data_IF_213290849465
#
_entry.id   IF_213290849465
#
_cell.length_a   1.000
_cell.length_b   1.000
_cell.length_c   1.000
_cell.angle_alpha   90.00
_cell.angle_beta   90.00
_cell.angle_gamma   90.00
#
_symmetry.space_group_name_H-M   'P 1'
#
loop_
_entity.id
_entity.type
_entity.pdbx_description
1 polymer ?
#
# COMPACT_ATOMS: atom_id res chain seq x y z
N UNK A 1 17.07 -19.65 72.89
CA UNK A 1 17.42 -20.44 72.16
C UNK A 1 16.36 -20.84 71.21
N UNK A 2 16.30 -19.98 70.20
CA UNK A 2 15.36 -19.96 68.38
C UNK A 2 15.69 -19.20 67.54
N UNK A 3 16.43 -19.63 66.55
CA UNK A 3 16.91 -18.74 65.42
C UNK A 3 15.36 -18.62 64.85
N UNK A 4 15.68 -16.45 64.26
CA UNK A 4 14.69 -16.56 63.24
C UNK A 4 15.18 -16.64 61.94
N UNK A 5 14.75 -17.09 61.10
CA UNK A 5 14.59 -17.46 59.34
C UNK A 5 14.40 -16.12 59.07
N UNK A 6 15.17 -15.59 58.32
CA UNK A 6 15.34 -14.62 57.53
C UNK A 6 14.85 -15.20 56.28
N UNK A 7 13.55 -14.89 56.32
CA UNK A 7 12.56 -14.45 55.27
C UNK A 7 12.74 -13.18 54.13
N UNK A 8 13.99 -13.03 53.78
CA UNK A 8 14.27 -11.47 52.76
C UNK A 8 15.20 -11.90 51.68
N UNK A 9 15.17 -13.25 51.34
CA UNK A 9 16.16 -13.53 50.29
C UNK A 9 15.10 -14.49 49.18
N UNK A 10 14.06 -14.36 49.01
CA UNK A 10 13.39 -15.41 48.17
C UNK A 10 12.50 -14.56 46.87
N UNK A 11 12.33 -13.01 47.15
CA UNK A 11 11.17 -12.48 46.52
C UNK A 11 12.60 -12.16 46.16
N UNK A 12 13.36 -11.66 45.79
CA UNK A 12 14.33 -10.93 44.83
C UNK A 12 14.75 -11.64 43.34
N UNK A 13 14.44 -12.90 43.36
CA UNK A 13 14.63 -13.83 41.81
C UNK A 13 13.93 -14.15 41.03
N UNK A 14 12.11 -13.50 41.29
CA UNK A 14 11.23 -13.99 40.49
C UNK A 14 11.23 -12.40 40.16
N UNK A 15 12.03 -11.57 40.08
CA UNK A 15 11.76 -9.82 39.15
C UNK A 15 12.86 -9.73 38.29
N UNK A 16 12.76 -10.57 37.25
CA UNK A 16 13.37 -10.79 35.65
C UNK A 16 12.94 -11.99 34.95
N UNK A 17 11.15 -12.11 35.01
CA UNK A 17 10.75 -12.42 33.37
C UNK A 17 9.87 -11.33 33.36
N UNK A 18 10.59 -10.01 32.75
CA UNK A 18 9.88 -9.05 32.09
C UNK A 18 9.83 -9.38 30.70
N UNK A 19 9.00 -9.68 30.16
CA UNK A 19 8.70 -10.31 28.73
C UNK A 19 9.41 -9.23 27.80
N UNK A 20 10.94 -9.37 27.28
CA UNK A 20 11.02 -8.47 26.04
C UNK A 20 10.06 -8.77 25.26
N UNK A 21 9.25 -7.51 24.58
CA UNK A 21 8.68 -7.66 23.27
C UNK A 21 9.68 -8.00 22.19
N UNK A 22 9.70 -9.37 21.56
CA UNK A 22 10.18 -9.77 20.70
C UNK A 22 9.89 -9.17 19.60
N UNK A 23 10.38 -8.09 18.56
CA UNK A 23 10.02 -7.22 17.90
C UNK A 23 9.95 -8.76 16.79
N UNK A 24 8.54 -9.33 16.45
CA UNK A 24 8.51 -10.37 15.60
C UNK A 24 8.62 -9.06 14.07
N UNK A 25 8.74 -9.99 13.04
CA UNK A 25 9.07 -9.52 11.98
C UNK A 25 7.49 -9.39 11.59
N UNK A 26 6.81 -8.45 11.28
CA UNK A 26 5.95 -7.75 11.22
C UNK A 26 5.44 -6.58 10.01
N UNK A 27 4.96 -6.78 9.60
CA UNK A 27 4.43 -5.67 8.08
C UNK A 27 3.39 -5.80 7.32
N UNK A 28 2.47 -4.97 7.45
CA UNK A 28 1.07 -4.73 6.96
C UNK A 28 1.59 -5.34 4.96
N UNK A 29 0.65 -5.98 5.63
CA UNK A 29 0.34 -7.13 3.65
C UNK A 29 0.17 -5.84 2.70
N UNK A 30 1.35 -5.51 1.82
CA UNK A 30 1.18 -3.95 0.69
C UNK A 30 0.29 -4.59 -0.23
N UNK A 31 -0.17 -5.63 -1.07
CA UNK A 31 -0.35 -5.71 -2.16
C UNK A 31 -0.41 -6.72 -2.98
N UNK A 32 -0.85 -7.26 -3.83
CA UNK A 32 -0.96 -8.72 -4.97
C UNK A 32 0.33 -7.73 -5.70
N UNK A 33 0.64 -9.08 -6.66
CA UNK A 33 2.17 -8.32 -7.38
C UNK A 33 1.85 -7.90 -8.90
N UNK A 34 0.96 -7.88 -9.03
CA UNK A 34 0.47 -6.56 -10.26
C UNK A 34 0.44 -5.12 -9.20
N UNK A 35 0.67 -4.56 -8.37
CA UNK A 35 0.15 -3.66 -7.28
C UNK A 35 1.34 -3.57 -6.95
N UNK A 36 2.22 -4.22 -6.52
CA UNK A 36 3.74 -4.26 -5.82
C UNK A 36 5.05 -4.55 -6.99
N UNK A 37 4.89 -5.05 -7.83
CA UNK A 37 5.97 -5.44 -8.76
C UNK A 37 6.24 -4.32 -9.55
N UNK A 38 5.56 -3.49 -10.21
CA UNK A 38 5.86 -2.38 -10.87
C UNK A 38 6.95 -1.45 -10.20
N UNK A 39 7.04 -1.44 -8.66
CA UNK A 39 8.36 -0.80 -8.24
C UNK A 39 9.40 -1.70 -7.81
N UNK A 40 8.96 -2.49 -8.01
CA UNK A 40 10.47 -3.37 -7.66
C UNK A 40 11.50 -2.75 -9.22
N UNK A 41 13.42 -2.68 -8.73
CA UNK A 41 13.51 -2.42 -9.97
C UNK A 41 13.63 -3.59 -10.99
N UNK A 42 13.81 -4.68 -10.51
CA UNK A 42 14.17 -5.92 -11.31
C UNK A 42 12.87 -6.57 -11.15
N UNK A 43 12.37 -7.14 -12.23
CA UNK A 43 11.20 -8.27 -12.27
C UNK A 43 12.11 -9.37 -13.32
N UNK A 44 12.03 -10.45 -13.05
CA UNK A 44 12.52 -12.06 -13.65
C UNK A 44 11.32 -12.70 -13.84
N UNK A 45 11.57 -13.76 -14.41
CA UNK A 45 11.22 -15.05 -14.03
C UNK A 45 12.57 -16.11 -14.65
N UNK A 46 12.64 -16.97 -13.56
CA UNK A 46 13.87 -17.79 -13.40
C UNK A 46 13.48 -18.98 -12.75
N UNK A 47 14.37 -20.27 -12.94
CA UNK A 47 14.14 -21.59 -12.34
C UNK A 47 15.72 -21.07 -10.77
N UNK A 48 14.64 -21.91 -9.85
CA UNK A 48 15.31 -22.07 -8.75
C UNK A 48 16.56 -22.97 -9.32
N UNK A 49 17.51 -22.78 -8.95
CA UNK A 49 18.67 -24.18 -9.20
C UNK A 49 19.14 -25.21 -8.02
N UNK A 50 19.31 -24.10 -6.83
CA UNK A 50 20.15 -24.95 -5.80
C UNK A 50 20.14 -23.52 -4.60
N UNK A 51 19.71 -24.38 -3.71
CA UNK A 51 19.94 -23.55 -2.61
C UNK A 51 21.49 -23.70 -1.71
N UNK A 52 22.35 -22.46 -1.16
CA UNK A 52 23.17 -22.26 -0.29
C UNK A 52 22.50 -21.72 1.54
N UNK A 53 22.96 -22.83 2.30
CA UNK A 53 22.69 -22.81 3.35
C UNK A 53 23.92 -22.55 4.17
N UNK A 54 24.40 -21.25 4.66
CA UNK A 54 25.82 -21.33 5.89
C UNK A 54 25.06 -22.09 7.32
N UNK A 55 25.81 -22.94 7.55
CA UNK A 55 25.64 -23.37 9.05
C UNK A 55 25.21 -22.02 10.21
N UNK A 56 24.55 -22.25 11.17
CA UNK A 56 23.73 -21.62 12.46
C UNK A 56 24.61 -20.20 12.51
N UNK A 57 23.46 -19.13 11.62
CA UNK A 57 23.76 -17.94 11.82
C UNK A 57 24.30 -17.44 10.68
N UNK A 58 24.47 -18.59 9.06
CA UNK A 58 24.78 -17.99 8.00
C UNK A 58 23.75 -17.79 7.44
N UNK A 59 24.14 -17.30 5.94
CA UNK A 59 23.12 -16.85 5.19
C UNK A 59 22.97 -17.63 3.88
N UNK A 60 21.71 -17.51 4.22
CA UNK A 60 20.85 -18.36 3.13
C UNK A 60 20.55 -18.28 2.06
N UNK A 61 20.46 -18.40 0.56
CA UNK A 61 20.25 -17.70 -0.37
C UNK A 61 19.49 -18.75 -1.74
N UNK A 62 19.09 -18.33 -2.80
CA UNK A 62 18.90 -19.20 -3.95
C UNK A 62 19.82 -18.86 -4.91
N UNK A 63 20.29 -19.91 -5.70
CA UNK A 63 20.84 -19.54 -7.01
C UNK A 63 19.92 -19.82 -8.03
N UNK A 64 19.47 -18.78 -9.01
CA UNK A 64 17.92 -18.51 -10.22
C UNK A 64 18.59 -18.23 -11.25
N UNK A 65 18.67 -19.05 -12.05
CA UNK A 65 18.78 -19.25 -13.36
C UNK A 65 17.93 -18.02 -14.31
N UNK A 66 18.38 -16.89 -14.67
CA UNK A 66 17.32 -16.35 -15.43
C UNK A 66 16.90 -16.75 -16.81
N UNK A 67 15.35 -16.77 -16.81
CA UNK A 67 14.58 -17.14 -18.50
C UNK A 67 14.04 -16.16 -19.12
N UNK A 68 13.63 -15.05 -18.35
CA UNK A 68 13.12 -13.85 -18.96
C UNK A 68 13.40 -12.56 -18.09
N UNK A 69 13.59 -11.52 -18.58
CA UNK A 69 13.90 -10.25 -17.91
C UNK A 69 12.94 -9.52 -18.20
N UNK A 70 11.61 -9.34 -17.43
CA UNK A 70 10.42 -8.47 -17.36
C UNK A 70 10.68 -6.60 -17.13
N UNK A 71 11.78 -6.46 -16.54
CA UNK A 71 11.73 -5.62 -16.05
C UNK A 71 13.03 -4.96 -14.89
N UNK A 72 14.31 -4.12 -15.47
CA UNK A 72 15.51 -4.01 -15.17
C UNK A 72 16.29 -4.76 -15.92
N UNK A 73 17.93 -4.08 -15.94
CA UNK A 73 19.06 -5.08 -16.29
C UNK A 73 19.84 -5.42 -15.38
N UNK A 74 19.96 -7.38 -15.96
CA UNK A 74 20.68 -7.99 -15.45
C UNK A 74 22.14 -8.39 -16.48
N UNK A 75 22.92 -8.87 -16.31
CA UNK A 75 24.13 -9.16 -17.55
C UNK A 75 24.29 -10.69 -17.20
N UNK A 76 24.11 -11.12 -15.99
CA UNK A 76 24.26 -12.43 -15.79
C UNK A 76 23.19 -13.39 -15.84
N UNK A 77 23.45 -14.60 -16.45
CA UNK A 77 22.49 -15.81 -16.93
C UNK A 77 22.15 -16.39 -15.29
N UNK A 78 22.63 -16.04 -14.44
CA UNK A 78 22.18 -16.77 -12.91
C UNK A 78 22.24 -15.40 -11.95
N UNK A 79 21.43 -15.60 -11.12
CA UNK A 79 21.80 -14.32 -9.74
C UNK A 79 21.64 -15.08 -9.00
N UNK A 80 22.21 -14.36 -7.44
CA UNK A 80 21.15 -15.20 -6.32
C UNK A 80 20.98 -14.47 -5.60
N UNK A 81 19.61 -15.14 -4.97
CA UNK A 81 18.64 -13.70 -4.09
C UNK A 81 18.82 -14.65 -2.64
N UNK A 82 19.80 -13.66 -1.72
CA UNK A 82 19.37 -13.56 -0.40
C UNK A 82 17.71 -13.66 0.23
N UNK A 83 17.96 -14.85 1.24
CA UNK A 83 16.82 -14.75 2.16
C UNK A 83 17.00 -14.93 3.49
N UNK A 84 16.27 -16.18 4.49
CA UNK A 84 16.32 -15.10 5.81
C UNK A 84 17.50 -16.71 6.52
N UNK A 85 18.01 -15.88 7.45
CA UNK A 85 18.85 -17.05 8.36
C UNK A 85 18.29 -16.61 9.93
N UNK A 86 16.68 -16.44 9.79
CA UNK A 86 15.70 -16.57 11.06
C UNK A 86 16.11 -15.05 11.73
N UNK A 87 16.91 -14.10 11.55
CA UNK A 87 16.79 -12.68 12.11
C UNK A 87 16.67 -11.74 11.54
N UNK A 88 16.47 -11.60 9.97
CA UNK A 88 16.38 -10.57 9.04
C UNK A 88 15.59 -10.34 8.29
N UNK A 89 14.42 -10.93 8.86
CA UNK A 89 13.08 -10.85 8.42
C UNK A 89 13.14 -10.93 7.05
N UNK A 90 13.45 -11.79 6.15
CA UNK A 90 13.54 -11.98 4.85
C UNK A 90 12.52 -13.01 4.45
N UNK A 91 12.36 -13.40 3.32
CA UNK A 91 11.23 -14.64 2.53
C UNK A 91 12.55 -16.04 2.97
N UNK A 92 12.03 -17.01 3.73
CA UNK A 92 13.66 -18.29 3.95
C UNK A 92 13.07 -18.76 2.67
N UNK A 93 14.40 -19.09 1.93
CA UNK A 93 14.60 -19.66 0.70
C UNK A 93 14.48 -20.88 0.38
N UNK A 94 13.84 -22.13 1.57
CA UNK A 94 12.99 -23.44 1.57
C UNK A 94 11.68 -22.80 0.70
N UNK A 95 11.69 -22.13 1.13
CA UNK A 95 9.65 -21.73 0.23
C UNK A 95 10.20 -21.73 -1.24
N UNK A 96 11.29 -21.79 -1.78
CA UNK A 96 11.86 -21.78 -3.55
C UNK A 96 12.24 -22.88 -3.69
N UNK A 97 11.67 -24.18 -3.88
CA UNK A 97 12.23 -25.29 -4.17
C UNK A 97 13.08 -25.32 -5.31
N UNK A 98 14.47 -26.24 -5.66
CA UNK A 98 15.20 -26.46 -6.74
C UNK A 98 13.96 -27.11 -7.15
N UNK A 99 14.94 -26.73 -8.73
CA UNK A 99 14.24 -26.99 -9.98
C UNK A 99 12.78 -26.41 -10.28
N UNK A 100 11.80 -25.34 -9.28
CA UNK A 100 10.88 -25.21 -9.48
C UNK A 100 10.67 -23.34 -10.81
N UNK A 101 9.90 -23.35 -11.55
CA UNK A 101 10.02 -21.89 -11.55
C UNK A 101 9.26 -20.53 -11.18
N UNK A 102 9.97 -19.64 -11.02
CA UNK A 102 9.08 -18.48 -10.22
C UNK A 102 9.13 -17.25 -11.16
N UNK A 103 8.33 -16.44 -10.89
CA UNK A 103 8.26 -15.09 -11.52
C UNK A 103 8.92 -14.21 -10.09
N UNK A 104 9.57 -13.16 -9.92
CA UNK A 104 10.86 -12.53 -8.87
C UNK A 104 10.22 -10.91 -9.31
N UNK A 105 10.02 -10.15 -8.05
CA UNK A 105 9.61 -8.74 -8.49
C UNK A 105 10.70 -8.53 -7.20
N UNK A 106 12.24 -8.37 -7.55
CA UNK A 106 13.19 -8.28 -6.78
C UNK A 106 13.43 -6.74 -6.17
N UNK A 107 14.32 -6.50 -4.73
CA UNK A 107 14.32 -5.59 -4.71
C UNK A 107 13.40 -4.08 -4.13
N UNK A 108 11.95 -4.56 -4.21
CA UNK A 108 11.01 -4.33 -4.25
C UNK A 108 11.12 -3.44 -2.61
N UNK A 109 9.56 -2.57 -2.73
CA UNK A 109 9.54 -1.89 -1.39
C UNK A 109 9.23 -3.01 -0.13
N UNK A 110 9.51 -2.44 1.52
CA UNK A 110 10.15 -3.45 2.32
C UNK A 110 10.89 -4.46 2.07
N UNK A 111 11.54 -4.56 1.20
CA UNK A 111 12.99 -5.67 1.17
C UNK A 111 13.87 -4.94 1.77
N UNK A 112 14.24 -6.36 2.87
CA UNK A 112 15.83 -5.92 3.29
C UNK A 112 16.59 -5.99 2.92
N UNK A 113 17.95 -5.35 3.25
CA UNK A 113 18.89 -5.06 1.93
C UNK A 113 19.84 -6.29 2.20
N UNK A 114 20.22 -6.77 1.15
CA UNK A 114 21.01 -8.08 0.48
C UNK A 114 22.38 -7.81 1.13
N UNK A 115 23.01 -9.24 1.05
CA UNK A 115 24.27 -8.79 1.14
C UNK A 115 25.00 -8.41 0.38
N UNK A 116 26.07 -7.59 -0.05
CA UNK A 116 27.39 -7.51 -0.81
C UNK A 116 26.38 -6.43 -2.08
N UNK A 117 25.18 -5.60 -1.32
CA UNK A 117 24.69 -5.16 -2.66
C UNK A 117 23.69 -5.97 -3.48
N UNK A 118 23.36 -7.31 -2.78
CA UNK A 118 22.91 -8.11 -3.78
C UNK A 118 21.61 -8.35 -4.14
N UNK A 119 20.33 -9.45 -4.28
CA UNK A 119 19.17 -9.33 -4.71
C UNK A 119 18.23 -9.86 -3.75
N UNK A 120 17.70 -9.33 -3.04
CA UNK A 120 16.66 -9.68 -1.49
C UNK A 120 15.24 -9.61 -2.24
N UNK A 121 13.77 -10.45 -1.61
CA UNK A 121 12.93 -10.56 -2.23
C UNK A 121 11.93 -9.90 -0.56
N UNK A 122 11.06 -8.95 -1.31
CA UNK A 122 10.29 -8.65 0.26
C UNK A 122 9.10 -9.55 0.87
N UNK A 123 9.27 -9.87 2.15
CA UNK A 123 7.90 -10.61 2.57
C UNK A 123 6.43 -9.58 2.94
N UNK A 124 6.61 -8.49 2.66
CA UNK A 124 5.57 -8.01 2.69
C UNK A 124 4.53 -7.41 1.62
N UNK A 125 3.97 -8.79 1.27
CA UNK A 125 3.36 -9.02 -0.16
C UNK A 125 3.26 -9.28 -1.13
N UNK A 126 3.00 -9.73 -2.19
CA UNK A 126 3.43 -11.17 -2.94
C UNK A 126 4.42 -10.48 -4.24
N UNK A 127 5.73 -10.56 -3.83
CA UNK A 127 6.72 -10.23 -5.08
C UNK A 127 7.25 -11.59 -5.57
N UNK A 128 6.45 -12.80 -5.58
CA UNK A 128 6.73 -14.17 -6.07
C UNK A 128 5.65 -14.61 -6.72
N UNK A 129 5.66 -15.26 -7.67
CA UNK A 129 4.72 -16.06 -8.90
C UNK A 129 5.11 -17.18 -8.90
N UNK A 130 4.52 -18.27 -8.95
CA UNK A 130 4.92 -19.88 -9.30
C UNK A 130 4.38 -19.99 -10.97
N UNK A 131 5.68 -20.59 -11.19
CA UNK A 131 5.08 -20.64 -12.73
C UNK A 131 5.21 -22.41 -13.01
N UNK A 132 3.76 -23.01 -13.70
CA UNK A 132 4.22 -24.56 -13.73
C UNK A 132 2.38 -24.96 -14.90
N UNK A 133 2.67 -25.44 -15.71
CA UNK A 133 2.65 -26.09 -16.87
C UNK A 133 1.59 -24.64 -17.70
N UNK A 134 3.43 -23.46 -17.48
CA UNK A 134 2.89 -22.22 -18.57
C UNK A 134 2.04 -21.52 -17.98
N UNK A 135 1.54 -21.83 -16.30
CA UNK A 135 0.26 -20.80 -15.96
C UNK A 135 1.17 -19.93 -14.58
N UNK A 136 0.87 -19.14 -14.27
CA UNK A 136 1.44 -17.93 -13.53
C UNK A 136 -0.12 -18.15 -12.25
N UNK A 137 0.40 -18.69 -10.66
CA UNK A 137 -0.25 -19.08 -9.77
C UNK A 137 0.42 -18.50 -8.59
N UNK A 138 -0.60 -17.17 -7.78
CA UNK A 138 -0.54 -16.20 -7.45
C UNK A 138 -1.55 -15.52 -6.51
N UNK A 139 -0.95 -14.23 -5.72
CA UNK A 139 -1.85 -13.48 -5.56
C UNK A 139 -1.25 -12.20 -6.82
N UNK A 140 -2.28 -12.29 -8.11
CA UNK A 140 -1.64 -11.64 -9.09
C UNK A 140 -3.00 -10.29 -9.36
N UNK A 141 -4.04 -10.01 -9.40
CA UNK A 141 -4.46 -8.60 -9.67
C UNK A 141 -4.34 -7.80 -8.41
N UNK A 142 -4.22 -6.14 -9.32
CA UNK A 142 -4.31 -5.19 -8.25
C UNK A 142 -5.09 -5.12 -7.22
N UNK A 143 -6.21 -6.12 -7.37
CA UNK A 143 -7.31 -5.97 -6.43
C UNK A 143 -7.54 -6.98 -5.55
N UNK A 144 -6.46 -8.49 -5.52
CA UNK A 144 -6.83 -9.18 -4.71
C UNK A 144 -6.97 -9.10 -3.26
N UNK A 145 -8.11 -9.09 -2.60
CA UNK A 145 -8.05 -8.67 -1.17
C UNK A 145 -7.88 -10.23 -0.33
N UNK A 146 -6.87 -9.99 0.33
CA UNK A 146 -6.83 -11.25 1.23
C UNK A 146 -5.67 -12.45 0.78
N UNK A 147 -4.90 -11.84 -0.55
CA UNK A 147 -4.05 -12.94 -0.91
C UNK A 147 -4.81 -14.17 -1.83
N UNK A 148 -5.28 -13.96 -2.19
CA UNK A 148 -6.38 -14.87 -2.91
C UNK A 148 -5.47 -15.54 -3.79
N UNK A 149 -5.60 -16.69 -4.24
CA UNK A 149 -4.50 -17.38 -5.48
C UNK A 149 -5.76 -17.43 -6.03
N UNK A 150 -4.76 -16.82 -7.23
CA UNK A 150 -4.95 -16.74 -8.88
C UNK A 150 -4.52 -17.73 -9.69
N UNK A 151 -5.28 -18.25 -10.47
CA UNK A 151 -4.59 -18.66 -11.99
C UNK A 151 -5.07 -17.83 -13.22
N UNK A 152 -3.48 -17.75 -13.77
CA UNK A 152 -3.69 -17.60 -15.21
C UNK A 152 -2.57 -17.99 -16.13
N UNK A 153 -2.87 -17.99 -17.48
CA UNK A 153 -1.47 -18.09 -18.27
C UNK A 153 -0.53 -16.90 -18.53
N UNK A 154 0.62 -17.80 -18.57
CA UNK A 154 2.00 -17.19 -18.40
C UNK A 154 1.60 -15.87 -19.28
N UNK A 155 1.35 -15.99 -20.70
CA UNK A 155 0.84 -14.97 -22.04
C UNK A 155 0.35 -14.66 -21.57
N UNK A 156 -1.03 -14.38 -20.64
CA UNK A 156 -2.02 -13.53 -20.25
C UNK A 156 -1.13 -12.43 -19.19
N UNK A 157 -0.55 -13.12 -18.30
CA UNK A 157 0.15 -12.43 -17.22
C UNK A 157 1.20 -11.63 -18.20
N UNK A 158 2.26 -11.98 -18.72
CA UNK A 158 2.69 -10.85 -19.62
C UNK A 158 2.36 -9.84 -20.39
N UNK A 159 1.15 -10.10 -21.05
CA UNK A 159 0.31 -8.54 -21.60
C UNK A 159 0.01 -7.46 -20.10
N UNK A 160 -0.48 -8.45 -19.39
CA UNK A 160 -1.12 -7.49 -17.81
C UNK A 160 0.12 -6.82 -17.14
N UNK A 161 1.36 -7.78 -17.06
CA UNK A 161 2.28 -7.18 -16.42
C UNK A 161 2.94 -6.02 -17.68
N UNK A 162 3.02 -5.88 -18.53
CA UNK A 162 3.42 -5.31 -20.10
C UNK A 162 2.70 -3.86 -19.86
N UNK A 163 1.51 -4.27 -19.56
CA UNK A 163 0.50 -2.99 -19.72
C UNK A 163 0.76 -2.37 -18.21
N UNK A 164 1.27 -2.70 -17.20
CA UNK A 164 0.93 -2.21 -15.89
C UNK A 164 2.73 -1.86 -15.55
N UNK A 165 3.29 -2.07 -16.43
CA UNK A 165 5.03 -1.62 -16.40
C UNK A 165 4.81 -0.39 -17.52
N UNK A 166 4.38 -0.42 -18.65
CA UNK A 166 4.22 0.49 -19.24
C UNK A 166 2.82 1.73 -19.48
N UNK A 167 2.11 1.79 -18.26
CA UNK A 167 1.40 2.75 -18.25
C UNK A 167 1.96 3.74 -17.54
N UNK A 168 2.26 4.60 -18.71
CA UNK A 168 3.11 6.19 -18.75
C UNK A 168 1.95 6.61 -18.05
N UNK A 169 2.16 7.46 -16.69
CA UNK A 169 1.18 8.26 -16.26
C UNK A 169 2.02 9.66 -15.63
N UNK A 170 0.84 10.89 -16.50
CA UNK A 170 1.81 12.39 -16.18
C UNK A 170 1.48 12.57 -14.26
N UNK A 171 2.66 13.06 -13.90
CA UNK A 171 2.19 12.91 -12.15
C UNK A 171 2.34 14.67 -12.20
N UNK A 172 1.09 15.21 -12.01
CA UNK A 172 1.18 16.55 -11.71
C UNK A 172 0.72 16.84 -10.23
N UNK A 173 1.39 17.66 -9.28
CA UNK A 173 1.43 17.83 -8.41
C UNK A 173 1.16 19.25 -7.98
N UNK A 174 0.11 19.71 -6.92
CA UNK A 174 -0.63 20.96 -6.98
C UNK A 174 -0.38 21.18 -5.22
N UNK A 175 -0.42 21.56 -4.51
CA UNK A 175 0.17 22.55 -3.25
C UNK A 175 -0.71 23.43 -3.20
N UNK A 176 -1.28 24.08 -1.91
CA UNK A 176 -2.28 24.74 -0.96
C UNK A 176 -1.93 24.96 0.14
N UNK A 177 -2.94 26.33 0.40
CA UNK A 177 -3.33 26.52 2.09
C UNK A 177 -4.42 26.67 1.82
N UNK A 178 -5.44 26.56 2.64
CA UNK A 178 -7.10 26.74 2.95
C UNK A 178 -7.24 27.47 4.65
N UNK A 179 -7.92 28.27 4.44
CA UNK A 179 -8.77 28.33 5.88
C UNK A 179 -10.31 27.64 5.79
N UNK A 180 -10.99 27.70 6.96
CA UNK A 180 -12.16 26.72 7.22
C UNK A 180 -13.03 27.77 6.19
N UNK A 181 -13.95 27.08 5.19
CA UNK A 181 -15.04 27.81 4.46
C UNK A 181 -14.08 28.41 3.07
N UNK A 182 -12.72 28.41 3.12
CA UNK A 182 -12.01 28.49 1.84
C UNK A 182 -12.65 27.17 0.92
N UNK A 183 -12.63 27.59 -0.26
CA UNK A 183 -12.90 26.37 -1.54
C UNK A 183 -11.64 26.44 -2.18
N UNK A 184 -10.84 25.14 -3.42
CA UNK A 184 -10.05 25.17 -3.79
C UNK A 184 -10.20 24.74 -5.16
N UNK A 185 -9.83 25.41 -5.94
CA UNK A 185 -10.12 25.17 -7.55
C UNK A 185 -9.15 25.13 -8.55
N UNK A 186 -8.11 24.18 -9.32
CA UNK A 186 -7.18 23.95 -10.25
C UNK A 186 -7.46 22.88 -11.50
N UNK A 187 -7.52 23.71 -12.88
CA UNK A 187 -7.31 22.13 -13.73
C UNK A 187 -5.77 21.74 -13.54
N UNK A 188 -6.11 20.26 -13.75
CA UNK A 188 -4.82 19.29 -14.21
C UNK A 188 -4.30 18.58 -15.53
N UNK A 189 -5.01 18.26 -15.99
CA UNK A 189 -5.17 17.79 -17.51
C UNK A 189 -6.58 17.47 -18.16
N UNK A 190 -6.38 17.52 -19.42
CA UNK A 190 -7.80 17.42 -20.22
C UNK A 190 -8.75 18.04 -19.53
N UNK A 191 -8.89 19.20 -19.34
CA UNK A 191 -10.34 19.89 -18.69
C UNK A 191 -10.57 19.29 -17.37
N UNK A 192 -9.73 18.44 -16.98
CA UNK A 192 -9.69 18.15 -15.04
C UNK A 192 -9.42 18.98 -15.05
N UNK A 193 -10.56 19.08 -13.23
CA UNK A 193 -10.19 20.44 -12.63
C UNK A 193 -10.23 19.67 -11.32
N UNK A 194 -8.99 19.72 -10.19
CA UNK A 194 -9.37 19.49 -8.69
C UNK A 194 -10.08 20.11 -7.94
N UNK A 195 -10.96 19.74 -6.77
CA UNK A 195 -11.79 20.81 -6.16
C UNK A 195 -11.93 20.42 -4.78
N UNK A 196 -11.21 20.99 -3.86
CA UNK A 196 -11.74 21.13 -2.08
C UNK A 196 -12.88 21.90 -2.32
N UNK A 197 -14.16 21.03 -1.77
CA UNK A 197 -14.92 22.34 -1.51
C UNK A 197 -15.64 21.87 -0.23
N UNK A 198 -15.77 23.52 0.21
CA UNK A 198 -15.80 23.82 1.91
C UNK A 198 -16.83 23.07 2.31
N UNK A 199 -16.93 22.43 3.51
CA UNK A 199 -17.53 21.37 4.44
C UNK A 199 -17.57 22.13 5.73
N UNK A 200 -18.75 22.04 6.50
CA UNK A 200 -18.62 22.28 8.13
C UNK A 200 -17.11 22.55 9.02
N UNK A 201 -17.00 20.95 8.58
CA UNK A 201 -15.57 20.90 9.74
C UNK A 201 -14.24 20.23 8.79
N UNK A 202 -14.30 20.65 7.50
CA UNK A 202 -13.11 20.90 6.87
C UNK A 202 -13.38 20.95 5.36
N UNK A 203 -13.13 19.73 4.02
CA UNK A 203 -13.00 20.07 2.67
C UNK A 203 -13.72 18.08 2.29
N UNK A 204 -14.34 18.67 1.39
CA UNK A 204 -14.62 17.42 0.48
C UNK A 204 -13.90 17.75 -1.10
N UNK A 205 -12.71 16.25 -1.01
CA UNK A 205 -12.11 16.14 -2.79
C UNK A 205 -13.31 15.60 -3.64
N UNK A 206 -13.23 16.51 -4.53
CA UNK A 206 -14.07 16.04 -5.71
C UNK A 206 -13.20 16.51 -7.44
N UNK A 207 -13.56 15.62 -7.84
CA UNK A 207 -12.44 15.84 -9.36
C UNK A 207 -13.88 15.90 -10.41
N UNK A 208 -13.51 16.71 -10.88
CA UNK A 208 -14.44 17.52 -12.27
C UNK A 208 -14.25 17.34 -13.54
N UNK A 209 -15.14 17.27 -14.75
CA UNK A 209 -14.90 17.92 -16.48
C UNK A 209 -15.07 18.90 -16.41
N UNK A 210 -14.72 20.32 -17.08
CA UNK A 210 -14.60 21.33 -17.05
C UNK A 210 -16.12 21.70 -17.84
N UNK A 211 -17.06 22.58 -17.23
CA UNK A 211 -18.43 22.31 -17.61
C UNK A 211 -18.97 21.12 -17.65
N UNK A 212 -19.18 20.37 -16.56
CA UNK A 212 -19.41 19.32 -15.75
C UNK A 212 -20.20 19.27 -14.65
N UNK A 213 -21.25 19.22 -13.72
CA UNK A 213 -21.18 18.83 -12.42
C UNK A 213 -20.74 17.44 -11.85
N UNK A 214 -20.66 16.98 -12.81
CA UNK A 214 -20.84 15.10 -12.41
C UNK A 214 -19.37 15.08 -11.29
N UNK A 215 -19.13 14.43 -10.00
CA UNK A 215 -17.92 14.48 -9.33
C UNK A 215 -17.10 13.24 -9.81
N UNK A 216 -16.41 13.03 -10.52
CA UNK A 216 -15.65 11.58 -11.13
C UNK A 216 -14.83 11.30 -10.37
N UNK A 217 -14.75 11.38 -8.79
CA UNK A 217 -14.32 10.75 -7.82
C UNK A 217 -15.52 10.26 -6.62
N UNK A 218 -16.49 10.53 -6.79
CA UNK A 218 -17.48 9.89 -5.93
C UNK A 218 -17.47 8.31 -5.84
N UNK A 219 -17.15 7.70 -6.46
CA UNK A 219 -16.88 5.99 -6.56
C UNK A 219 -15.58 5.76 -5.85
N UNK A 220 -15.05 6.80 -5.14
CA UNK A 220 -13.61 6.66 -4.31
C UNK A 220 -14.05 5.46 -2.81
N UNK A 221 -13.27 4.31 -2.53
CA UNK A 221 -13.30 3.23 -2.03
C UNK A 221 -13.38 3.76 -0.51
N UNK A 222 -13.33 3.83 0.57
CA UNK A 222 -14.50 2.69 1.04
C UNK A 222 -15.83 3.37 0.34
N UNK A 223 -16.72 2.41 -0.37
CA UNK A 223 -18.36 2.92 -0.78
C UNK A 223 -19.51 3.22 0.54
N UNK A 224 -19.07 2.39 0.96
CA UNK A 224 -20.12 1.68 2.15
C UNK A 224 -19.40 1.43 3.61
N UNK A 225 -19.39 1.30 4.72
CA UNK A 225 -19.33 1.17 5.92
C UNK A 225 -17.51 1.93 6.25
N UNK A 226 -17.62 2.89 6.55
CA UNK A 226 -16.62 3.81 7.08
C UNK A 226 -16.25 5.11 6.73
N UNK A 227 -15.12 5.91 7.13
CA UNK A 227 -14.85 7.42 6.84
C UNK A 227 -14.43 7.04 5.48
N UNK A 228 -14.81 8.26 4.14
CA UNK A 228 -14.04 8.09 3.04
C UNK A 228 -12.79 8.92 2.96
N UNK A 229 -11.96 8.67 2.15
CA UNK A 229 -10.72 9.09 2.24
C UNK A 229 -11.17 10.57 1.58
N UNK A 230 -11.96 11.32 0.50
CA UNK A 230 -12.17 12.19 -0.25
C UNK A 230 -12.60 13.21 1.05
N UNK A 231 -13.32 12.82 2.09
CA UNK A 231 -13.62 13.74 3.59
C UNK A 231 -12.68 13.82 3.96
N UNK A 232 -12.17 15.10 4.19
CA UNK A 232 -11.12 15.83 4.97
C UNK A 232 -11.69 16.70 5.74
N UNK A 233 -11.90 15.75 7.74
CA UNK A 233 -12.77 16.47 8.68
C UNK A 233 -11.55 16.47 9.39
N UNK A 234 -11.83 17.80 10.84
CA UNK A 234 -11.06 17.17 11.88
C UNK A 234 -10.69 16.42 12.84
N UNK A 235 -11.70 15.78 12.66
CA UNK A 235 -12.39 14.60 13.21
C UNK A 235 -11.51 13.18 13.24
N UNK A 236 -11.16 13.56 12.20
CA UNK A 236 -10.16 12.39 11.57
C UNK A 236 -8.79 12.13 12.13
N UNK A 237 -8.65 13.35 12.37
CA UNK A 237 -7.41 13.18 13.52
C UNK A 237 -7.22 13.73 14.64
N UNK A 238 -8.44 13.26 15.85
CA UNK A 238 -8.32 13.52 16.60
C UNK A 238 -8.96 11.67 17.32
N UNK A 239 -8.64 11.07 18.49
CA UNK A 239 -9.27 10.23 19.15
C UNK A 239 -10.50 10.18 19.26
N UNK A 240 -11.30 9.46 19.82
CA UNK A 240 -13.10 9.82 19.71
C UNK A 240 -13.26 10.16 21.09
N UNK A 241 -12.80 10.46 22.17
CA UNK A 241 -13.33 11.63 23.15
C UNK A 241 -12.60 12.59 22.70
N UNK A 242 -11.68 13.13 21.67
CA UNK A 242 -11.44 14.52 21.40
C UNK A 242 -10.33 15.20 21.95
N UNK A 243 -9.84 14.32 22.80
CA UNK A 243 -8.50 14.60 24.01
C UNK A 243 -6.74 14.16 23.76
N UNK A 244 -6.94 13.81 22.27
CA UNK A 244 -5.90 13.29 22.07
C UNK A 244 -5.59 13.16 20.38
N UNK A 245 -4.47 12.96 19.87
CA UNK A 245 -4.46 12.65 18.14
C UNK A 245 -5.18 11.30 18.24
N UNK A 246 -5.11 11.15 17.06
CA UNK A 246 -6.03 9.69 16.42
C UNK A 246 -4.40 8.56 16.05
N UNK A 247 -4.19 8.55 17.44
CA UNK A 247 -3.12 7.01 17.34
C UNK A 247 -3.69 5.75 17.68
N UNK A 248 -2.92 4.54 17.69
CA UNK A 248 -3.51 3.40 17.35
C UNK A 248 -3.28 2.92 18.96
N UNK A 249 -4.35 2.42 19.62
CA UNK A 249 -5.48 2.01 20.70
C UNK A 249 -6.90 2.22 20.87
N UNK A 250 -7.33 1.64 21.96
CA UNK A 250 -8.96 1.65 22.47
C UNK A 250 -9.89 2.79 21.20
N UNK A 251 -8.98 4.12 21.55
CA UNK A 251 -10.05 5.39 21.16
C UNK A 251 -9.84 5.45 19.36
N UNK A 252 -8.67 4.83 19.08
CA UNK A 252 -8.80 5.19 17.69
C UNK A 252 -9.94 4.89 16.66
N UNK A 253 -10.26 5.84 15.82
CA UNK A 253 -11.24 5.96 15.26
C UNK A 253 -11.26 5.42 13.78
N UNK A 254 -10.32 4.63 13.62
CA UNK A 254 -10.02 3.83 12.23
C UNK A 254 -10.21 4.67 10.84
N UNK A 255 -10.04 5.90 11.31
CA UNK A 255 -10.31 7.06 9.96
C UNK A 255 -9.24 7.17 9.19
N UNK A 256 -9.13 7.88 7.93
CA UNK A 256 -8.20 8.16 6.93
C UNK A 256 -7.33 9.52 8.10
N UNK A 257 -6.10 9.27 7.93
CA UNK A 257 -5.04 9.89 8.51
C UNK A 257 -4.55 10.94 7.75
N UNK A 258 -3.47 11.42 7.86
CA UNK A 258 -2.81 12.28 7.03
C UNK A 258 -2.59 12.14 5.39
N UNK A 259 -2.42 11.01 4.95
CA UNK A 259 -2.75 10.76 3.65
C UNK A 259 -3.83 9.73 3.57
N UNK A 260 -4.41 10.07 2.20
CA UNK A 260 -5.36 9.57 1.46
C UNK A 260 -5.15 9.91 0.05
N UNK A 261 -5.86 8.34 -0.61
CA UNK A 261 -5.77 8.27 -1.67
C UNK A 261 -7.47 8.42 -1.93
N UNK A 262 -7.31 8.54 -3.61
CA UNK A 262 -8.69 8.85 -4.33
C UNK A 262 -8.57 8.48 -5.72
N UNK A 263 -9.63 7.76 -6.47
CA UNK A 263 -10.12 7.28 -7.47
C UNK A 263 -10.48 8.46 -8.19
N UNK A 264 -10.65 8.57 -9.81
CA UNK A 264 -11.51 9.27 -10.73
C UNK A 264 -11.17 8.95 -12.16
N UNK A 265 -12.58 8.93 -12.54
CA UNK A 265 -12.93 8.81 -14.12
C UNK A 265 -13.79 9.40 -14.94
N UNK A 266 -13.70 10.23 -15.82
CA UNK A 266 -14.49 10.43 -17.17
C UNK A 266 -16.14 9.87 -17.68
N UNK A 267 -15.80 8.24 -16.80
CA UNK A 267 -16.51 7.27 -17.46
C UNK A 267 -17.91 7.10 -15.80
N UNK A 268 -17.38 7.83 -15.07
CA UNK A 268 -17.92 7.81 -13.94
C UNK A 268 -19.57 9.00 -13.83
N UNK A 269 -21.04 8.50 -13.72
CA UNK A 269 -22.02 9.30 -14.41
C UNK A 269 -22.56 9.09 -15.85
N UNK A 270 -21.35 8.27 -16.66
CA UNK A 270 -21.85 7.68 -17.55
C UNK A 270 -22.24 6.32 -18.26
N UNK A 271 -21.14 5.76 -18.45
CA UNK A 271 -21.10 4.03 -18.42
C UNK A 271 -21.16 3.43 -17.30
N UNK A 272 -20.48 4.15 -16.25
CA UNK A 272 -20.29 3.51 -14.89
C UNK A 272 -21.02 4.51 -14.12
N UNK A 273 -21.85 3.38 -13.45
CA UNK A 273 -22.88 4.37 -12.53
C UNK A 273 -23.63 5.75 -12.89
N UNK A 274 -24.32 5.67 -14.26
CA UNK A 274 -25.08 6.81 -14.89
C UNK A 274 -26.67 6.55 -14.98
N UNK A 275 -27.43 7.34 -15.33
CA UNK A 275 -28.34 7.52 -15.76
C UNK A 275 -29.22 6.13 -15.93
N UNK A 276 -28.88 5.48 -16.63
CA UNK A 276 -29.22 4.14 -16.77
C UNK A 276 -28.60 2.28 -16.07
N UNK A 277 -27.69 3.18 -15.26
CA UNK A 277 -27.44 1.47 -14.53
C UNK A 277 -28.15 1.16 -13.59
N UNK A 278 -28.84 0.23 -13.74
CA UNK A 278 -29.50 -1.32 -13.05
C UNK A 278 -28.98 -1.48 -11.84
N UNK A 279 -27.59 -1.81 -11.69
CA UNK A 279 -26.58 -2.04 -10.76
C UNK A 279 -26.07 -1.27 -9.95
N UNK A 280 -25.15 -1.79 -9.35
CA UNK A 280 -23.90 -0.73 -8.46
C UNK A 280 -22.98 -1.20 -8.94
N UNK A 281 -21.85 -0.03 -8.95
CA UNK A 281 -20.28 -0.55 -9.08
C UNK A 281 -19.76 -1.46 -8.67
N UNK A 282 -19.58 -2.57 -9.71
CA UNK A 282 -18.77 -3.58 -9.01
C UNK A 282 -17.19 -3.24 -8.75
N UNK A 283 -16.72 -4.50 -8.38
CA UNK A 283 -15.35 -4.31 -7.82
C UNK A 283 -14.35 -4.03 -9.44
N UNK A 284 -15.18 -4.40 -10.38
CA UNK A 284 -14.01 -4.15 -11.66
C UNK A 284 -14.51 -2.92 -12.39
N UNK A 285 -15.33 -2.12 -12.04
CA UNK A 285 -15.82 -1.16 -12.38
C UNK A 285 -14.56 -0.01 -11.63
N UNK A 286 -14.95 -0.03 -10.10
CA UNK A 286 -13.92 0.41 -9.60
C UNK A 286 -12.61 0.76 -9.83
N UNK A 287 -11.68 -0.83 -10.32
CA UNK A 287 -10.57 -0.93 -10.77
C UNK A 287 -10.60 -0.15 -12.29
N UNK A 288 -11.37 -0.28 -13.21
CA UNK A 288 -11.47 0.33 -14.50
C UNK A 288 -11.50 1.96 -14.10
N UNK A 289 -12.00 2.79 -12.84
CA UNK A 289 -11.54 3.94 -12.68
C UNK A 289 -10.61 4.37 -11.93
N UNK A 290 -9.57 3.55 -10.93
CA UNK A 290 -8.28 3.87 -10.74
C UNK A 290 -7.37 3.40 -11.54
N UNK A 291 -7.63 2.97 -13.20
CA UNK A 291 -6.77 2.89 -13.65
C UNK A 291 -6.96 3.97 -14.97
N UNK A 292 -8.30 4.95 -14.79
CA UNK A 292 -7.91 6.57 -15.13
C UNK A 292 -7.30 6.71 -14.48
N UNK A 293 -7.55 7.33 -13.41
CA UNK A 293 -7.40 8.11 -12.75
C UNK A 293 -6.60 8.17 -11.27
N UNK A 294 -5.81 8.65 -10.65
CA UNK A 294 -5.69 8.38 -8.92
C UNK A 294 -5.12 9.74 -8.22
N UNK A 295 -5.16 9.65 -7.26
CA UNK A 295 -4.85 10.80 -6.32
C UNK A 295 -4.16 11.04 -4.87
N UNK A 296 -3.02 11.38 -4.66
CA UNK A 296 -2.98 11.39 -3.43
C UNK A 296 -2.67 12.99 -2.89
N UNK A 297 -3.98 12.58 -1.41
CA UNK A 297 -3.62 13.85 -0.64
C UNK A 297 -3.16 13.90 0.38
N UNK A 298 -2.31 14.59 0.91
CA UNK A 298 -1.33 14.87 1.75
C UNK A 298 -1.80 16.33 2.61
N UNK A 299 -1.55 15.92 3.77
CA UNK A 299 -1.79 16.84 4.65
C UNK A 299 -0.43 17.35 5.14
N UNK A 300 0.18 18.33 4.93
CA UNK A 300 1.47 18.54 5.44
C UNK A 300 1.39 19.32 6.46
N UNK A 301 0.53 20.19 7.13
CA UNK A 301 0.78 21.27 8.16
C UNK A 301 -0.77 21.61 8.28
N UNK A 302 -1.20 22.30 9.56
CA UNK A 302 -3.09 21.92 9.98
C UNK A 302 -3.16 22.83 11.34
N UNK A 303 -4.48 23.30 11.53
CA UNK A 303 -4.82 24.04 13.19
C UNK A 303 -6.10 23.34 13.01
N UNK A 304 -6.99 22.28 13.90
CA UNK A 304 -7.95 22.30 14.47
C UNK A 304 -8.87 23.01 15.53
N UNK A 305 -9.90 22.98 14.98
CA UNK A 305 -10.50 24.33 15.67
C UNK A 305 -11.39 23.30 16.70
N UNK A 306 -12.30 23.64 17.92
CA UNK A 306 -13.02 22.73 18.38
C UNK A 306 -12.31 21.39 19.27
N UNK A 307 -11.33 21.75 20.08
CA UNK A 307 -10.89 20.39 20.38
C UNK A 307 -10.80 20.31 21.56
N UNK A 308 -11.83 20.63 22.21
CA UNK A 308 -12.50 20.23 23.85
C UNK A 308 -13.16 19.16 24.02
N UNK A 309 -13.09 18.35 24.70
CA UNK A 309 -13.43 16.64 25.00
C UNK A 309 -14.97 17.02 24.57
N UNK A 310 -15.24 16.10 23.74
CA UNK A 310 -16.97 15.32 23.39
C UNK A 310 -17.32 16.32 22.24
N UNK A 311 -16.73 17.14 21.79
CA UNK A 311 -16.92 18.59 20.82
C UNK A 311 -16.39 17.51 19.40
N UNK A 312 -17.07 17.53 18.16
CA UNK A 312 -16.42 17.50 17.00
C UNK A 312 -15.30 18.23 16.42
N UNK A 313 -14.25 17.96 16.12
CA UNK A 313 -12.84 18.66 15.79
C UNK A 313 -13.12 18.89 14.11
N UNK A 314 -13.05 20.15 14.19
CA UNK A 314 -13.19 20.73 12.70
C UNK A 314 -11.23 21.58 12.28
N UNK A 315 -11.28 22.04 10.92
CA UNK A 315 -9.81 22.64 11.11
C UNK A 315 -11.02 24.40 10.68
N UNK A 316 -9.52 24.60 11.66
CA UNK A 316 -9.10 26.79 11.49
C UNK A 316 -8.43 26.84 9.80
N UNK A 317 -7.39 25.90 9.64
CA UNK A 317 -6.95 25.83 7.96
C UNK A 317 -6.20 24.89 8.18
N UNK A 318 -5.44 24.35 6.69
CA UNK A 318 -4.86 23.12 6.13
C UNK A 318 -3.67 23.68 4.94
N UNK A 319 -2.49 23.37 4.99
CA UNK A 319 -1.73 23.53 4.09
C UNK A 319 -1.43 21.53 3.67
N UNK A 320 -1.66 21.71 2.10
CA UNK A 320 -2.00 20.29 1.78
C UNK A 320 -0.95 20.08 0.21
N UNK A 321 -0.48 19.20 -0.29
CA UNK A 321 0.13 19.00 -1.34
C UNK A 321 -0.89 18.01 -1.76
N UNK A 322 -1.12 17.65 -3.37
CA UNK A 322 -2.04 16.81 -4.00
C UNK A 322 -1.15 16.39 -5.07
N UNK A 323 -1.19 14.77 -5.43
CA UNK A 323 -0.19 14.12 -6.36
C UNK A 323 -1.45 13.77 -7.61
N UNK A 324 -1.64 13.49 -8.41
CA UNK A 324 -2.46 13.51 -9.13
C UNK A 324 -2.12 12.89 -11.20
N UNK A 325 -2.15 11.21 -10.66
CA UNK A 325 -1.68 10.58 -11.91
C UNK A 325 -2.80 10.09 -12.83
N UNK A 326 -2.43 10.39 -13.54
CA UNK A 326 -3.14 10.72 -15.29
C UNK A 326 -2.95 9.85 -16.58
N UNK A 327 -3.48 9.52 -17.52
CA UNK A 327 -2.83 9.01 -18.62
C UNK A 327 -2.34 9.93 -19.22
N UNK A 328 -1.09 9.96 -19.99
CA UNK A 328 -0.38 10.87 -20.52
C UNK A 328 -1.28 11.53 -21.71
N UNK A 329 -1.39 12.83 -21.47
CA UNK A 329 -1.60 14.12 -22.20
C UNK A 329 -1.52 13.72 -23.82
#
# INVERSE_FOLDING_TARGET
MEPKFKIGILILLILKMLPTEILACSCNWEGSFLKLAPQSPIIIRGIVKKHTTKSFGGNSAASVEILEVFKGELKEKTIRIDGDNGMLCRVAIERFHPGSEYIFAINGPGSKPAYDNGFSISSCGQYWLKVENNKVIGSIAKNSVNSEIEEMSLEEFRFLLNNTLNEKRDIITLYGELKSGEEYMREFARQLVFILEAQPLGWLIKVKQANQEEDLSRLSPPLHFGPNPREIEGWHLRNSDNTGPNEAGEKNQNTPGVEREFIFSPEVGKSIDGPDANEAPSPADIEKISRFGRGYFTILDYRLSNTEAGKQAGFDWIKFRVNLLVPPS
#
